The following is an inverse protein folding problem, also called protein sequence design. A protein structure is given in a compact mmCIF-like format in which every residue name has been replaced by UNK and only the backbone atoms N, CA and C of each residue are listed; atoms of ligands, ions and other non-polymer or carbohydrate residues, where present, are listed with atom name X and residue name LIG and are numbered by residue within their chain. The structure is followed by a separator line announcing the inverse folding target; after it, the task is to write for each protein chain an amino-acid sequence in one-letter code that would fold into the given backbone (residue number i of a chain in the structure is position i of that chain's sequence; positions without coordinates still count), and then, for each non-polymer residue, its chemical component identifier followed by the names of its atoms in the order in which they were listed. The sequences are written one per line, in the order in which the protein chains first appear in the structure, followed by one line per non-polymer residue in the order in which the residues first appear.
data_IF_109685366325
#
_entry.id   IF_109685366325
#
_cell.length_a   1.000
_cell.length_b   1.000
_cell.length_c   1.000
_cell.angle_alpha   90.00
_cell.angle_beta   90.00
_cell.angle_gamma   90.00
#
_symmetry.space_group_name_H-M   'P 1'
#
loop_
_entity.id
_entity.type
_entity.pdbx_description
1 polymer ?
#
# COMPACT_ATOMS: atom_id res chain seq x y z
N UNK A 1 -29.63 -33.05 98.62
CA UNK A 1 -28.69 -31.91 97.54
C UNK A 1 -27.60 -32.00 97.41
N UNK A 2 -27.91 -32.38 95.97
CA UNK A 2 -26.06 -32.74 94.94
C UNK A 2 -26.48 -31.44 93.57
N UNK A 3 -25.16 -31.23 94.12
CA UNK A 3 -24.90 -30.18 93.40
C UNK A 3 -23.89 -31.02 92.13
N UNK A 4 -24.30 -30.45 90.49
CA UNK A 4 -23.90 -31.57 89.63
C UNK A 4 -23.11 -30.56 88.77
N UNK A 5 -21.81 -30.23 89.13
CA UNK A 5 -21.04 -29.99 88.01
C UNK A 5 -20.78 -30.06 86.18
N UNK A 6 -21.18 -29.09 85.78
CA UNK A 6 -20.96 -29.38 84.12
C UNK A 6 -19.93 -29.63 83.29
N UNK A 7 -19.18 -29.79 82.76
CA UNK A 7 -17.94 -30.49 81.97
C UNK A 7 -17.53 -28.70 81.22
N UNK A 8 -16.56 -28.44 81.40
CA UNK A 8 -16.19 -27.61 80.57
C UNK A 8 -15.92 -28.25 78.96
N UNK A 9 -16.13 -27.33 78.22
CA UNK A 9 -15.76 -28.15 76.36
C UNK A 9 -14.50 -27.09 76.00
N UNK A 10 -13.07 -27.47 75.96
CA UNK A 10 -12.26 -26.67 75.83
C UNK A 10 -12.85 -26.49 73.78
N UNK A 11 -13.18 -25.34 73.06
CA UNK A 11 -13.10 -25.08 71.79
C UNK A 11 -11.57 -24.91 71.18
N UNK A 12 -11.16 -26.43 70.49
CA UNK A 12 -9.98 -26.17 69.90
C UNK A 12 -10.49 -25.22 68.65
N UNK A 13 -9.20 -24.28 68.88
CA UNK A 13 -9.02 -23.16 67.75
C UNK A 13 -8.22 -24.27 66.65
N UNK A 14 -8.43 -24.96 65.67
CA UNK A 14 -7.35 -25.40 64.54
C UNK A 14 -7.75 -24.18 63.67
N UNK A 15 -6.17 -23.82 63.33
CA UNK A 15 -6.04 -22.86 62.59
C UNK A 15 -5.93 -23.48 61.27
N UNK A 16 -7.21 -23.21 60.27
CA UNK A 16 -7.57 -23.65 58.90
C UNK A 16 -6.46 -22.42 58.51
N UNK A 17 -5.05 -22.85 57.81
CA UNK A 17 -4.44 -22.21 57.02
C UNK A 17 -5.23 -21.87 56.02
N UNK A 18 -5.76 -20.98 55.57
CA UNK A 18 -6.61 -20.41 54.22
C UNK A 18 -4.90 -20.23 53.23
N UNK A 19 -4.48 -21.43 52.55
CA UNK A 19 -3.74 -21.10 51.37
C UNK A 19 -4.45 -20.30 50.02
N UNK A 20 -3.94 -18.92 50.25
CA UNK A 20 -4.38 -18.44 48.90
C UNK A 20 -3.54 -18.55 47.88
N UNK A 21 -4.01 -19.27 46.74
CA UNK A 21 -3.15 -19.85 45.58
C UNK A 21 -3.61 -18.13 44.58
N UNK A 22 -2.54 -16.98 44.80
CA UNK A 22 -2.44 -16.32 43.57
C UNK A 22 -2.07 -16.75 42.28
N UNK A 23 -3.32 -16.78 42.18
CA UNK A 23 -3.08 -17.31 40.35
C UNK A 23 -2.81 -16.03 39.95
N UNK A 24 -0.99 -16.21 39.22
CA UNK A 24 -1.02 -15.08 38.42
C UNK A 24 -2.12 -14.73 37.23
N UNK A 25 -2.78 -13.23 37.41
CA UNK A 25 -3.48 -12.80 36.37
C UNK A 25 -2.55 -12.24 35.06
N UNK A 26 -2.96 -13.12 34.03
CA UNK A 26 -2.18 -13.25 32.93
C UNK A 26 -3.03 -11.97 32.65
N UNK A 27 -2.67 -10.84 32.67
CA UNK A 27 -2.81 -9.43 32.21
C UNK A 27 -2.48 -9.36 30.84
N UNK A 28 -3.96 -9.72 29.81
CA UNK A 28 -3.85 -9.86 28.66
C UNK A 28 -3.50 -8.15 28.07
N UNK A 29 -1.95 -8.09 27.73
CA UNK A 29 -1.55 -6.62 27.29
C UNK A 29 -2.48 -6.45 26.40
N UNK A 30 -3.07 -5.30 26.80
CA UNK A 30 -4.05 -4.30 25.84
C UNK A 30 -3.18 -4.07 24.63
N UNK A 31 -4.13 -4.35 23.31
CA UNK A 31 -2.77 -4.22 22.04
C UNK A 31 -2.86 -2.63 21.73
N UNK A 32 -1.45 -1.96 21.72
CA UNK A 32 -1.62 -0.54 20.94
C UNK A 32 -2.39 -0.76 19.54
N UNK A 33 -2.54 0.27 19.84
CA UNK A 33 -3.82 0.90 18.18
C UNK A 33 -2.59 2.00 17.20
N UNK A 34 -2.87 1.12 16.61
CA UNK A 34 -1.69 1.97 15.03
C UNK A 34 -2.37 2.47 13.91
N UNK A 35 -2.66 3.65 14.00
CA UNK A 35 -3.67 4.37 12.78
C UNK A 35 -2.99 4.22 11.20
N UNK A 36 -3.84 3.79 10.45
CA UNK A 36 -3.09 3.49 9.05
C UNK A 36 -4.05 3.99 8.16
N UNK A 37 -3.90 5.02 7.19
CA UNK A 37 -4.51 5.47 6.12
C UNK A 37 -4.07 4.39 4.74
N UNK A 38 -5.43 3.90 4.40
CA UNK A 38 -5.39 3.02 3.34
C UNK A 38 -6.09 3.77 1.98
N UNK A 39 -5.98 3.07 0.69
CA UNK A 39 -6.54 2.87 -0.55
C UNK A 39 -7.00 2.17 -0.85
N UNK A 40 -7.57 0.68 -0.42
CA UNK A 40 -7.77 -0.01 -0.51
C UNK A 40 -7.54 -0.74 -1.70
N UNK A 41 -5.86 -1.34 -2.22
CA UNK A 41 -5.12 -1.16 -3.14
C UNK A 41 -4.85 -3.11 -2.92
N UNK A 42 -5.01 -3.69 -4.44
CA UNK A 42 -4.03 -4.74 -4.57
C UNK A 42 -2.82 -4.96 -3.93
N UNK A 43 -2.22 -3.56 -4.36
CA UNK A 43 -0.11 -3.50 -3.64
C UNK A 43 -0.47 -3.02 -1.64
N UNK A 44 -1.75 -3.21 -1.23
CA UNK A 44 -1.81 -3.49 0.18
C UNK A 44 -1.86 -4.63 0.54
N UNK A 45 -1.65 -5.56 -0.14
CA UNK A 45 -2.03 -7.23 0.50
C UNK A 45 -0.97 -7.60 1.63
N UNK A 46 0.10 -6.96 1.56
CA UNK A 46 0.59 -7.77 2.56
C UNK A 46 0.16 -7.03 3.92
N UNK A 47 0.02 -5.80 4.27
CA UNK A 47 -0.86 -5.34 5.33
C UNK A 47 -2.02 -6.08 5.57
N UNK A 48 -2.96 -6.44 4.88
CA UNK A 48 -4.31 -7.05 4.77
C UNK A 48 -3.84 -8.53 5.57
N UNK A 49 -3.19 -9.03 5.03
CA UNK A 49 -2.39 -10.57 5.26
C UNK A 49 -2.00 -10.64 6.93
N UNK A 50 -1.11 -9.25 7.15
CA UNK A 50 -0.66 -9.02 8.39
C UNK A 50 -2.50 -9.24 9.55
N UNK A 51 -2.66 -8.23 9.15
CA UNK A 51 -4.41 -7.73 10.04
C UNK A 51 -5.22 -9.41 10.43
N UNK A 52 -5.25 -10.26 8.95
CA UNK A 52 -6.02 -11.10 8.81
C UNK A 52 -5.35 -12.25 9.60
N UNK A 53 -4.01 -12.70 9.18
CA UNK A 53 -3.24 -13.77 9.57
C UNK A 53 -2.85 -13.14 11.18
N UNK A 54 -2.94 -12.61 11.57
CA UNK A 54 -2.80 -11.23 13.14
C UNK A 54 -1.41 -11.59 13.28
N UNK A 55 -0.31 -11.32 12.21
CA UNK A 55 0.69 -11.09 12.53
C UNK A 55 1.04 -9.50 13.42
N UNK A 56 -0.04 -8.64 12.83
CA UNK A 56 0.37 -7.51 14.09
C UNK A 56 -0.09 -7.69 15.30
N UNK A 57 -1.14 -8.79 15.40
CA UNK A 57 -1.43 -8.81 16.61
C UNK A 57 -0.18 -9.67 17.84
N UNK A 58 0.11 -10.71 17.16
CA UNK A 58 1.82 -11.34 17.65
C UNK A 58 2.55 -9.84 18.30
N UNK A 59 2.72 -8.65 17.54
CA UNK A 59 3.78 -8.10 17.67
C UNK A 59 2.50 -6.74 19.28
N UNK A 60 1.91 -7.49 19.52
CA UNK A 60 1.03 -6.69 20.75
C UNK A 60 0.32 -5.18 19.90
N UNK A 61 -0.16 -5.37 18.69
CA UNK A 61 -0.39 -4.12 17.66
C UNK A 61 -1.95 -4.53 17.40
N UNK A 62 -2.72 -3.60 17.44
CA UNK A 62 -4.16 -3.54 16.83
C UNK A 62 -4.13 -2.65 15.41
N UNK A 63 -4.44 -2.67 14.57
CA UNK A 63 -4.19 -1.54 12.94
C UNK A 63 -5.45 -1.50 12.74
N UNK A 64 -5.69 -0.40 12.67
CA UNK A 64 -6.95 0.16 12.52
C UNK A 64 -6.91 1.29 11.12
N UNK A 65 -7.55 1.27 10.36
CA UNK A 65 -7.93 1.48 9.26
C UNK A 65 -8.57 2.62 8.87
N UNK A 66 -8.36 3.81 8.22
CA UNK A 66 -8.72 4.70 7.63
C UNK A 66 -9.36 5.06 6.11
N UNK A 67 -10.05 4.33 5.21
CA UNK A 67 -10.06 4.68 3.82
C UNK A 67 -10.29 5.50 3.14
N UNK A 68 -8.76 6.20 2.56
CA UNK A 68 -8.70 7.53 1.68
C UNK A 68 -8.89 7.37 0.03
N UNK A 69 -9.70 8.23 -0.70
CA UNK A 69 -9.46 7.88 -2.09
C UNK A 69 -8.45 8.35 -2.80
N UNK A 70 -7.35 8.81 -2.25
CA UNK A 70 -5.92 9.73 -2.53
C UNK A 70 -4.62 9.71 -1.55
N UNK A 71 -3.86 9.20 -1.83
CA UNK A 71 -2.73 9.52 -0.90
C UNK A 71 -2.15 11.02 -0.58
N UNK A 72 -2.72 11.67 -1.71
CA UNK A 72 -2.91 13.47 -1.29
C UNK A 72 -3.58 13.70 0.15
N UNK A 73 -4.53 12.95 -0.16
CA UNK A 73 -5.66 13.23 1.23
C UNK A 73 -5.02 12.78 2.61
N UNK A 74 -4.18 11.91 2.52
CA UNK A 74 -3.80 11.38 3.54
C UNK A 74 -2.18 12.20 4.15
N UNK A 75 -1.88 13.24 3.62
CA UNK A 75 -0.97 14.21 3.68
C UNK A 75 -0.85 15.35 5.21
N UNK A 76 -2.55 15.50 5.01
CA UNK A 76 -2.21 16.59 5.94
C UNK A 76 -2.43 15.72 7.81
N UNK A 77 -3.40 14.47 7.11
CA UNK A 77 -3.48 13.73 8.94
C UNK A 77 -1.98 12.87 9.58
N UNK A 78 -1.08 12.67 7.95
CA UNK A 78 -0.27 12.25 8.81
C UNK A 78 1.04 13.10 9.54
N UNK A 79 0.83 14.23 8.42
CA UNK A 79 1.95 15.34 9.17
C UNK A 79 1.63 16.03 10.23
N UNK A 80 0.32 15.14 10.95
CA UNK A 80 -0.52 16.28 12.12
C UNK A 80 -0.37 14.81 12.81
N UNK A 81 0.03 14.05 12.26
CA UNK A 81 0.49 12.54 13.41
C UNK A 81 -0.88 12.23 13.97
N UNK A 82 -2.39 12.18 13.16
CA UNK A 82 -3.28 11.30 13.44
C UNK A 82 -3.31 10.13 12.73
N UNK A 83 -2.68 10.19 11.63
CA UNK A 83 -2.52 8.96 10.81
C UNK A 83 -1.15 8.97 11.51
N UNK A 84 -0.64 7.39 12.15
CA UNK A 84 0.80 7.19 12.31
C UNK A 84 1.63 6.51 11.19
N UNK A 85 0.76 5.54 10.43
CA UNK A 85 1.25 4.88 9.21
C UNK A 85 0.39 5.65 7.80
N UNK A 86 1.04 5.96 7.09
CA UNK A 86 0.24 5.23 5.51
C UNK A 86 0.94 4.81 4.47
N UNK A 87 -0.10 4.49 3.21
CA UNK A 87 0.30 4.12 2.05
C UNK A 87 -0.30 4.90 1.34
N UNK A 88 0.87 4.74 0.08
CA UNK A 88 0.88 5.84 -0.76
C UNK A 88 1.68 5.30 -2.36
N UNK A 89 1.59 6.35 -3.43
CA UNK A 89 2.38 5.85 -4.35
C UNK A 89 3.30 7.41 -4.02
N UNK A 90 4.89 7.37 -4.59
CA UNK A 90 5.82 8.59 -4.87
C UNK A 90 5.07 9.10 -5.87
N UNK A 91 5.07 10.53 -5.35
CA UNK A 91 4.36 11.77 -6.19
C UNK A 91 4.56 12.94 -6.06
N UNK A 92 3.99 14.10 -6.82
CA UNK A 92 4.48 15.83 -6.63
C UNK A 92 4.35 16.05 -5.51
N UNK A 93 3.18 15.95 -4.71
CA UNK A 93 3.04 16.40 -3.45
C UNK A 93 3.46 15.62 -2.56
N UNK A 94 3.66 14.02 -2.50
CA UNK A 94 4.61 13.96 -1.26
C UNK A 94 6.34 14.62 -1.59
N UNK A 95 6.57 14.69 -2.33
CA UNK A 95 8.34 15.66 -3.31
C UNK A 95 8.10 17.20 -2.51
N UNK A 96 7.25 17.86 -3.15
CA UNK A 96 6.50 18.85 -2.13
C UNK A 96 6.50 18.86 -0.60
N UNK A 97 6.15 18.34 0.13
CA UNK A 97 5.99 17.78 1.58
C UNK A 97 7.61 17.35 2.14
N UNK A 98 8.05 16.92 1.33
CA UNK A 98 9.27 16.79 1.37
C UNK A 98 10.35 17.55 1.43
N UNK A 99 10.29 18.56 0.53
CA UNK A 99 11.43 19.76 -0.15
C UNK A 99 10.75 20.80 1.13
N UNK A 100 9.26 20.90 1.79
CA UNK A 100 8.95 21.51 2.91
C UNK A 100 9.34 20.41 4.51
N UNK A 101 10.17 19.63 4.69
CA UNK A 101 10.16 19.38 5.64
C UNK A 101 9.45 18.77 6.70
N UNK A 102 8.38 18.44 5.90
CA UNK A 102 7.15 17.58 5.89
C UNK A 102 7.80 16.47 7.34
N UNK A 103 7.15 16.32 8.89
CA UNK A 103 7.86 15.13 9.54
C UNK A 103 7.03 14.06 9.21
N UNK A 104 7.85 13.54 8.20
CA UNK A 104 7.42 12.09 7.87
C UNK A 104 8.93 11.36 7.70
N UNK A 105 8.67 9.84 7.25
CA UNK A 105 10.09 9.53 6.58
C UNK A 105 8.89 7.98 5.90
N UNK A 106 9.50 7.86 4.69
CA UNK A 106 9.03 7.02 3.95
C UNK A 106 10.00 5.25 4.47
N UNK A 107 9.54 4.61 4.94
CA UNK A 107 10.32 3.45 5.76
C UNK A 107 10.37 2.20 4.84
N UNK A 108 9.59 1.75 3.90
CA UNK A 108 9.31 0.37 3.42
C UNK A 108 9.10 0.66 1.89
N UNK A 109 9.21 -0.68 1.25
CA UNK A 109 8.40 -0.78 0.17
C UNK A 109 6.89 -0.98 0.31
N UNK A 110 6.13 -0.94 -0.42
CA UNK A 110 4.98 -1.26 -0.23
C UNK A 110 4.56 -1.98 -1.63
N UNK A 111 4.89 -2.09 -2.72
CA UNK A 111 4.83 -2.63 -3.90
C UNK A 111 5.97 -2.27 -5.37
N UNK A 112 6.14 -2.59 -6.10
CA UNK A 112 7.02 -1.99 -7.33
C UNK A 112 6.56 -3.06 -8.42
N UNK A 113 7.10 -2.45 -9.49
CA UNK A 113 6.69 -3.45 -10.64
C UNK A 113 7.80 -3.77 -11.04
N UNK A 114 8.17 -4.88 -12.03
CA UNK A 114 9.23 -5.46 -12.37
C UNK A 114 8.68 -6.70 -13.33
N UNK A 115 10.06 -7.12 -13.63
CA UNK A 115 9.78 -8.47 -15.02
C UNK A 115 8.68 -9.50 -13.99
N UNK A 116 7.58 -10.56 -14.37
CA UNK A 116 6.41 -10.54 -14.24
C UNK A 116 5.56 -10.33 -13.04
N UNK A 117 5.84 -8.99 -13.31
CA UNK A 117 5.31 -7.82 -11.84
C UNK A 117 4.38 -7.02 -12.11
N UNK A 118 4.31 -6.32 -13.41
CA UNK A 118 3.70 -5.62 -13.88
C UNK A 118 1.92 -5.74 -13.49
N UNK A 119 1.66 -5.34 -12.35
CA UNK A 119 0.18 -4.91 -11.70
C UNK A 119 0.00 -3.32 -12.04
N UNK A 120 1.02 -2.45 -12.25
CA UNK A 120 0.57 -1.11 -12.96
C UNK A 120 1.63 -1.10 -14.06
N UNK A 121 0.13 -0.69 -15.24
CA UNK A 121 0.01 -0.55 -16.60
C UNK A 121 -0.61 0.06 -17.56
N UNK A 122 -0.10 -0.07 -19.10
CA UNK A 122 -0.97 0.92 -19.72
C UNK A 122 -1.67 -0.07 -20.44
N UNK A 123 -3.09 -0.07 -20.72
CA UNK A 123 -4.09 -0.90 -21.02
C UNK A 123 -4.77 0.20 -22.70
N UNK A 124 -4.52 -0.05 -23.60
CA UNK A 124 -5.26 0.84 -24.74
C UNK A 124 -6.79 -0.24 -25.28
N UNK A 125 -7.53 0.85 -25.66
CA UNK A 125 -8.81 0.45 -26.51
C UNK A 125 -8.80 -0.37 -27.39
N UNK A 126 -9.33 -1.63 -27.10
CA UNK A 126 -9.55 -2.83 -27.66
C UNK A 126 -9.50 -2.69 -29.29
N UNK A 127 -10.10 -1.48 -29.86
CA UNK A 127 -10.62 -1.71 -31.44
C UNK A 127 -9.59 -0.84 -31.46
N UNK A 128 -8.81 -0.10 -30.98
CA UNK A 128 -7.43 0.63 -32.06
C UNK A 128 -6.37 -0.38 -31.85
N UNK A 129 -6.53 -1.27 -31.07
CA UNK A 129 -4.92 -2.46 -31.26
C UNK A 129 -5.59 -3.26 -31.95
N UNK A 130 -7.02 -4.01 -32.41
CA UNK A 130 -7.59 -4.84 -32.99
C UNK A 130 -7.31 -4.15 -34.73
N UNK A 131 -7.60 -3.00 -35.17
CA UNK A 131 -7.48 -2.33 -36.09
C UNK A 131 -6.01 -2.29 -36.46
N UNK A 132 -4.86 -2.13 -35.64
CA UNK A 132 -3.91 -1.98 -36.06
C UNK A 132 -3.44 0.34 -35.63
N UNK A 133 -4.51 0.64 -35.42
CA UNK A 133 -4.20 2.26 -35.23
C UNK A 133 -3.20 2.42 -34.19
N UNK A 134 -2.75 1.75 -33.59
CA UNK A 134 -2.22 1.75 -31.93
C UNK A 134 -0.92 0.03 -31.90
N UNK A 135 0.05 0.33 -32.17
CA UNK A 135 0.51 -0.70 -32.40
C UNK A 135 1.51 -0.51 -31.23
N UNK A 136 2.55 0.82 -30.88
CA UNK A 136 3.12 1.26 -30.21
C UNK A 136 2.95 2.67 -29.30
N UNK A 137 3.86 3.09 -28.19
CA UNK A 137 3.05 4.23 -27.70
C UNK A 137 3.34 5.78 -28.47
N UNK A 138 4.52 5.55 -29.43
CA UNK A 138 4.05 6.43 -30.51
C UNK A 138 2.68 6.95 -31.20
N UNK A 139 2.17 6.04 -31.52
CA UNK A 139 0.74 5.68 -32.16
C UNK A 139 -0.59 6.64 -31.09
N UNK A 140 -0.13 6.27 -29.84
CA UNK A 140 -0.87 7.61 -28.67
C UNK A 140 -0.91 9.19 -28.84
N UNK A 141 0.27 9.24 -29.74
CA UNK A 141 0.21 10.62 -29.74
C UNK A 141 -0.95 11.50 -30.46
N UNK A 142 -1.56 12.83 -29.64
CA UNK A 142 -2.80 13.48 -29.61
C UNK A 142 -4.00 12.52 -29.44
N UNK A 143 -3.77 11.48 -28.52
CA UNK A 143 -4.91 10.53 -27.89
C UNK A 143 -5.11 10.87 -26.56
N UNK A 144 -6.46 10.50 -25.93
CA UNK A 144 -6.31 11.24 -24.63
C UNK A 144 -6.51 9.74 -24.02
N UNK A 145 -5.59 9.60 -22.74
CA UNK A 145 -5.00 8.68 -21.84
C UNK A 145 -5.12 9.04 -20.60
N UNK A 146 -6.17 8.31 -20.22
CA UNK A 146 -6.99 8.46 -18.25
C UNK A 146 -5.60 8.26 -17.55
N UNK A 147 -5.31 9.12 -16.71
CA UNK A 147 -4.83 8.57 -15.31
C UNK A 147 -5.45 8.89 -14.24
N UNK A 148 -5.30 8.72 -12.80
CA UNK A 148 -6.04 8.89 -11.82
C UNK A 148 -5.58 10.21 -10.98
N UNK A 149 -4.73 10.75 -11.46
CA UNK A 149 -4.22 12.00 -10.60
C UNK A 149 -3.23 13.02 -11.57
N UNK A 150 -3.21 13.93 -11.64
CA UNK A 150 -2.18 14.99 -12.11
C UNK A 150 -0.84 14.95 -10.73
N UNK A 151 0.52 14.46 -11.37
CA UNK A 151 1.40 14.38 -10.64
C UNK A 151 1.65 13.51 -9.73
N UNK A 152 0.88 11.99 -10.04
CA UNK A 152 1.14 10.94 -9.45
C UNK A 152 1.74 10.12 -10.78
N UNK A 153 2.12 9.02 -9.53
CA UNK A 153 3.23 8.05 -10.71
C UNK A 153 2.59 7.47 -12.04
N UNK A 154 1.48 7.44 -12.17
CA UNK A 154 1.10 6.91 -13.35
C UNK A 154 1.26 8.29 -14.63
N UNK A 155 1.23 9.45 -13.92
CA UNK A 155 2.21 10.40 -14.34
C UNK A 155 3.51 10.51 -14.95
N UNK A 156 4.25 10.14 -14.30
CA UNK A 156 5.58 10.06 -14.47
C UNK A 156 5.60 8.64 -15.66
N UNK A 157 5.20 7.78 -14.90
CA UNK A 157 5.12 6.55 -16.29
C UNK A 157 4.39 6.62 -17.27
N UNK A 158 3.46 7.53 -17.61
CA UNK A 158 3.11 7.75 -18.54
C UNK A 158 3.92 9.01 -19.83
N UNK A 159 4.69 9.66 -18.95
CA UNK A 159 5.75 10.45 -19.64
C UNK A 159 7.19 9.42 -19.82
N UNK A 160 7.48 8.34 -19.40
CA UNK A 160 8.46 8.21 -19.60
C UNK A 160 8.45 7.27 -20.88
N UNK A 161 7.19 6.45 -20.73
CA UNK A 161 6.42 5.86 -22.14
C UNK A 161 6.87 6.81 -23.46
N UNK A 162 6.30 8.06 -22.89
CA UNK A 162 6.85 9.10 -24.12
C UNK A 162 8.47 9.52 -24.48
N UNK A 163 8.67 9.92 -23.91
CA UNK A 163 10.45 9.73 -24.04
C UNK A 163 11.09 8.95 -24.58
N UNK A 164 10.81 7.45 -24.46
CA UNK A 164 11.31 6.04 -24.35
C UNK A 164 10.99 6.26 -26.53
N UNK A 165 10.05 6.78 -27.23
CA UNK A 165 9.77 7.19 -28.30
C UNK A 165 9.84 8.53 -29.09
N UNK A 166 10.81 8.94 -28.44
CA UNK A 166 10.90 10.74 -28.79
C UNK A 166 9.60 11.60 -28.87
N UNK A 167 8.76 11.32 -27.80
CA UNK A 167 7.19 12.01 -27.14
C UNK A 167 7.58 12.68 -26.33
N UNK A 168 6.66 13.73 -25.85
CA UNK A 168 6.31 14.31 -24.45
C UNK A 168 5.35 13.82 -23.81
N UNK A 169 5.67 14.12 -22.35
CA UNK A 169 4.16 14.00 -21.56
C UNK A 169 3.09 15.21 -22.53
N UNK A 170 3.30 16.39 -22.46
CA UNK A 170 2.29 16.77 -23.70
C UNK A 170 2.42 17.26 -25.03
N UNK A 171 2.38 15.84 -25.79
CA UNK A 171 2.08 15.24 -27.34
C UNK A 171 0.79 14.28 -26.71
N UNK A 172 0.34 13.67 -25.53
CA UNK A 172 -1.02 13.16 -24.90
C UNK A 172 -1.66 14.54 -24.40
N UNK A 173 -3.46 13.48 -24.35
CA UNK A 173 -4.36 14.69 -24.35
C UNK A 173 -4.55 13.65 -22.52
N UNK A 174 -3.81 14.26 -21.31
CA UNK A 174 -4.28 13.79 -19.97
C UNK A 174 -5.42 14.03 -19.53
N UNK A 175 -5.88 13.07 -19.50
CA UNK A 175 -7.62 12.83 -18.74
C UNK A 175 -7.52 11.95 -17.28
N UNK A 176 -7.94 13.02 -16.09
CA UNK A 176 -7.67 12.85 -14.80
C UNK A 176 -9.37 11.68 -13.89
N UNK A 177 -9.22 10.52 -14.04
CA UNK A 177 -10.21 9.87 -14.19
C UNK A 177 -9.98 8.71 -13.01
N UNK A 178 -10.59 8.75 -12.25
CA UNK A 178 -10.83 7.27 -11.18
C UNK A 178 -10.73 6.00 -11.87
N UNK A 179 -10.47 4.83 -11.42
CA UNK A 179 -10.53 3.61 -12.18
C UNK A 179 -11.65 3.19 -12.46
N UNK A 180 -12.72 3.02 -11.45
CA UNK A 180 -14.17 3.04 -11.51
C UNK A 180 -14.22 3.85 -12.83
N UNK A 181 -14.46 4.65 -13.23
CA UNK A 181 -14.98 5.93 -13.79
C UNK A 181 -14.16 5.80 -15.36
N UNK A 182 -13.13 4.88 -15.57
CA UNK A 182 -12.15 4.38 -16.71
C UNK A 182 -12.66 3.02 -17.48
N UNK A 183 -13.62 2.48 -16.70
CA UNK A 183 -14.51 1.60 -17.21
C UNK A 183 -15.63 1.94 -18.17
N UNK A 184 -16.01 2.92 -17.62
CA UNK A 184 -17.05 3.54 -18.22
C UNK A 184 -16.48 4.58 -19.34
N UNK A 185 -15.35 4.94 -19.47
CA UNK A 185 -15.12 5.87 -20.45
C UNK A 185 -14.07 4.78 -21.44
N UNK A 186 -13.69 3.92 -21.79
CA UNK A 186 -13.72 3.01 -22.14
C UNK A 186 -15.11 2.64 -22.90
N UNK A 187 -15.47 2.14 -22.67
CA UNK A 187 -17.08 1.77 -23.20
C UNK A 187 -17.89 3.05 -23.72
N UNK A 188 -17.72 4.20 -23.47
CA UNK A 188 -18.62 5.17 -24.31
C UNK A 188 -17.33 5.75 -25.44
N UNK A 189 -15.94 5.26 -25.24
CA UNK A 189 -15.00 5.73 -26.49
C UNK A 189 -14.33 7.27 -25.38
N UNK A 190 -14.54 7.79 -24.53
CA UNK A 190 -14.29 9.15 -24.06
C UNK A 190 -12.61 9.11 -24.21
N UNK A 191 -12.10 8.26 -23.78
CA UNK A 191 -10.55 7.51 -23.49
C UNK A 191 -10.35 6.51 -24.58
N UNK A 192 -9.16 7.04 -25.46
CA UNK A 192 -7.65 6.05 -25.64
C UNK A 192 -7.54 4.92 -25.22
N UNK A 193 -6.70 5.14 -23.94
CA UNK A 193 -6.11 4.62 -23.11
C UNK A 193 -6.07 4.85 -21.75
N UNK A 194 -5.63 3.98 -20.88
CA UNK A 194 -5.40 4.55 -19.92
C UNK A 194 -4.44 4.03 -18.62
N UNK A 195 -3.55 4.24 -18.10
CA UNK A 195 -2.63 4.57 -17.32
C UNK A 195 -3.63 3.60 -16.03
N UNK A 196 -3.23 2.73 -15.48
CA UNK A 196 -4.17 1.95 -14.37
C UNK A 196 -3.50 0.66 -13.81
N UNK A 197 -3.69 0.08 -12.67
CA UNK A 197 -3.31 -0.77 -11.74
C UNK A 197 -4.24 -1.77 -11.54
N UNK A 198 -3.84 -2.92 -11.50
CA UNK A 198 -4.47 -4.69 -11.15
C UNK A 198 -5.63 -4.06 -9.80
N UNK A 199 -6.61 -4.18 -10.08
CA UNK A 199 -7.22 -5.34 -10.54
C UNK A 199 -8.02 -4.72 -11.32
N UNK A 200 -7.95 -3.72 -11.33
CA UNK A 200 -8.54 -2.70 -12.42
C UNK A 200 -8.54 -2.74 -13.82
N UNK A 201 -7.22 -3.46 -14.53
CA UNK A 201 -6.45 -3.31 -15.73
C UNK A 201 -7.56 -4.85 -16.44
N UNK A 202 -7.40 -5.74 -15.34
CA UNK A 202 -8.15 -7.46 -15.20
C UNK A 202 -9.86 -6.99 -16.02
N UNK A 203 -10.31 -6.18 -14.94
CA UNK A 203 -11.74 -5.58 -15.62
C UNK A 203 -11.72 -5.11 -16.67
N UNK A 204 -11.22 -4.47 -17.31
CA UNK A 204 -11.05 -3.53 -18.57
C UNK A 204 -11.13 -4.61 -19.46
N UNK A 205 -10.14 -5.51 -19.36
CA UNK A 205 -9.81 -6.91 -19.97
C UNK A 205 -11.37 -7.96 -20.37
N UNK A 206 -11.91 -8.31 -18.90
CA UNK A 206 -13.08 -9.41 -18.79
C UNK A 206 -14.43 -8.87 -19.45
N UNK A 207 -14.39 -6.93 -18.97
CA UNK A 207 -15.28 -6.22 -19.91
C UNK A 207 -15.22 -6.02 -21.60
N UNK A 208 -13.93 -6.44 -22.36
CA UNK A 208 -13.48 -6.37 -23.48
C UNK A 208 -13.49 -4.70 -24.37
N UNK A 209 -13.21 -4.09 -23.32
CA UNK A 209 -12.91 -2.79 -23.64
C UNK A 209 -11.51 -2.29 -23.79
N UNK A 210 -10.57 -2.86 -23.16
CA UNK A 210 -9.11 -2.46 -23.58
C UNK A 210 -7.80 -4.18 -23.12
N UNK A 211 -7.04 -3.73 -23.73
CA UNK A 211 -6.28 -5.00 -23.35
C UNK A 211 -4.94 -4.35 -23.09
N UNK A 212 -4.45 -4.98 -22.05
CA UNK A 212 -3.10 -5.03 -21.40
C UNK A 212 -1.76 -4.55 -22.66
N UNK A 213 -1.42 -3.36 -22.62
CA UNK A 213 -0.70 -2.93 -23.92
C UNK A 213 1.12 -2.69 -23.76
N UNK A 214 1.31 -2.49 -22.26
CA UNK A 214 2.73 -2.05 -21.41
C UNK A 214 3.05 -1.81 -20.73
N UNK A 215 3.88 -2.57 -19.95
CA UNK A 215 4.05 -2.33 -18.49
C UNK A 215 5.38 -1.53 -18.10
N UNK A 216 5.82 -1.17 -16.95
CA UNK A 216 7.07 -0.11 -17.06
C UNK A 216 8.09 -0.96 -17.64
N UNK A 217 8.53 -2.16 -16.66
CA UNK A 217 9.66 -3.15 -16.87
C UNK A 217 9.85 -3.45 -18.40
N UNK A 218 8.84 -3.08 -19.39
CA UNK A 218 9.04 -3.18 -20.97
C UNK A 218 9.55 -1.83 -21.68
N UNK A 219 9.64 -0.73 -20.65
CA UNK A 219 10.17 0.86 -21.24
C UNK A 219 11.63 0.13 -21.16
N UNK A 220 12.33 0.69 -22.01
CA UNK A 220 14.17 1.31 -21.88
C UNK A 220 14.76 1.95 -21.03
N UNK A 221 15.48 1.43 -20.47
CA UNK A 221 16.37 1.73 -18.97
C UNK A 221 15.61 2.37 -17.89
N UNK A 222 14.42 1.81 -18.28
CA UNK A 222 13.01 2.08 -16.48
C UNK A 222 13.40 1.48 -15.80
N UNK A 223 13.39 -0.23 -16.22
CA UNK A 223 13.72 -1.49 -15.61
C UNK A 223 12.53 -1.80 -14.56
N UNK A 224 13.12 -2.00 -12.90
CA UNK A 224 11.91 -1.92 -11.60
C UNK A 224 11.77 -0.37 -11.30
N UNK A 225 9.96 -0.46 -11.08
CA UNK A 225 9.70 0.96 -10.42
C UNK A 225 8.98 0.72 -9.45
N UNK A 226 9.46 2.03 -8.49
CA UNK A 226 9.34 1.85 -7.14
C UNK A 226 7.73 2.44 -7.32
N UNK A 227 6.20 1.82 -7.05
CA UNK A 227 4.61 2.32 -7.40
C UNK A 227 4.63 2.93 -6.13
N UNK A 228 4.69 1.77 -4.63
CA UNK A 228 3.91 2.20 -3.44
C UNK A 228 5.17 2.13 -2.56
N UNK A 229 4.93 2.97 -1.52
CA UNK A 229 5.76 3.11 0.00
C UNK A 229 4.47 3.28 0.92
N UNK A 230 5.50 2.16 2.14
CA UNK A 230 5.45 3.06 3.58
C UNK A 230 5.74 4.27 4.19
N UNK A 231 4.79 5.25 4.65
CA UNK A 231 4.98 6.21 5.46
C UNK A 231 4.72 6.02 6.75
N UNK A 232 6.35 6.64 7.53
CA UNK A 232 5.45 6.85 8.87
C UNK A 232 5.65 8.41 9.31
N UNK A 233 4.49 9.11 10.08
CA UNK A 233 4.40 10.31 10.62
C UNK A 233 5.51 10.23 11.82
N UNK A 234 6.54 11.75 11.56
CA UNK A 234 7.68 11.61 12.67
C UNK A 234 6.98 11.54 13.92
N UNK A 235 5.81 11.94 14.45
CA UNK A 235 5.32 11.87 15.97
C UNK A 235 5.51 10.13 16.27
N UNK A 236 4.88 9.49 15.08
CA UNK A 236 5.05 7.67 15.41
C UNK A 236 6.50 7.79 15.64
N UNK A 237 7.67 8.20 14.76
CA UNK A 237 8.74 7.40 14.47
C UNK A 237 9.25 8.05 15.78
N UNK A 238 9.14 9.51 17.10
CA UNK A 238 9.85 10.07 17.95
C UNK A 238 9.41 9.32 19.20
N UNK A 239 7.76 9.13 18.98
CA UNK A 239 7.02 9.17 20.30
C UNK A 239 7.34 7.63 20.56
N UNK A 240 6.75 6.91 19.66
CA UNK A 240 6.42 5.51 20.15
C UNK A 240 7.19 4.09 18.80
N UNK A 241 8.55 4.57 18.92
CA UNK A 241 9.35 4.24 17.87
C UNK A 241 9.69 2.30 17.92
N UNK A 242 9.50 2.15 19.47
CA UNK A 242 9.51 0.67 19.62
C UNK A 242 7.95 -0.14 18.93
N UNK A 243 7.11 0.73 19.03
CA UNK A 243 5.73 -0.21 18.26
C UNK A 243 5.45 0.47 16.53
N UNK A 244 6.43 0.99 16.51
CA UNK A 244 6.74 1.53 14.68
C UNK A 244 7.84 0.43 14.22
N UNK A 245 8.59 0.15 15.09
CA UNK A 245 9.39 -1.32 14.82
C UNK A 245 8.93 -3.20 14.85
N UNK A 246 7.89 -2.52 15.79
CA UNK A 246 6.93 -4.21 15.67
C UNK A 246 6.23 -3.95 14.98
N UNK A 247 5.04 -3.03 14.46
CA UNK A 247 4.60 -2.82 13.36
C UNK A 247 5.05 -3.13 11.69
N UNK A 248 6.28 -2.70 11.64
CA UNK A 248 7.34 -3.32 10.32
C UNK A 248 7.29 -4.97 10.39
N UNK A 249 8.12 -5.08 11.70
CA UNK A 249 8.14 -6.68 11.79
C UNK A 249 6.84 -7.64 11.42
N UNK A 250 5.62 -6.97 11.91
CA UNK A 250 4.33 -8.08 11.41
C UNK A 250 4.31 -7.48 9.87
N UNK A 251 4.33 -6.24 9.38
CA UNK A 251 4.47 -5.94 7.80
C UNK A 251 5.78 -6.63 7.10
N UNK A 252 6.60 -7.17 7.40
CA UNK A 252 7.53 -7.73 6.71
C UNK A 252 7.16 -9.32 6.71
N UNK A 253 6.96 -9.84 7.35
CA UNK A 253 6.26 -11.34 8.03
C UNK A 253 5.31 -11.51 6.57
N UNK A 254 4.23 -10.81 6.20
CA UNK A 254 3.23 -10.51 5.73
C UNK A 254 3.64 -10.67 4.35
N UNK A 255 4.78 -9.63 4.12
CA UNK A 255 5.70 -8.97 2.41
C UNK A 255 6.22 -10.90 2.18
N UNK A 256 6.87 -11.38 3.44
CA UNK A 256 7.10 -12.71 3.11
C UNK A 256 6.50 -13.97 2.79
N UNK A 257 5.25 -13.40 3.17
CA UNK A 257 4.38 -15.01 3.27
C UNK A 257 3.62 -14.57 1.57
N UNK A 258 2.99 -13.43 1.50
CA UNK A 258 3.26 -13.14 0.03
C UNK A 258 3.94 -13.09 -1.09
N UNK A 259 5.11 -12.84 -0.87
CA UNK A 259 6.55 -12.95 -1.99
C UNK A 259 6.09 -14.68 -1.82
N UNK A 260 6.21 -15.00 -1.60
CA UNK A 260 5.55 -17.50 -1.47
C UNK A 260 4.80 -17.69 -2.12
N UNK A 261 3.69 -17.20 -1.47
CA UNK A 261 2.47 -17.53 -2.37
C UNK A 261 1.82 -16.89 -3.19
N UNK A 262 1.73 -15.70 -3.41
CA UNK A 262 1.32 -14.62 -4.42
C UNK A 262 -0.41 -14.42 -4.30
N UNK A 263 -0.88 -13.46 -5.43
CA UNK A 263 -2.49 -13.59 -5.97
C UNK A 263 -2.97 -14.64 -5.81
N UNK A 264 -2.40 -15.72 -6.82
CA UNK A 264 -3.27 -17.26 -7.00
C UNK A 264 -3.42 -18.26 -5.68
N UNK A 265 -3.09 -17.42 -4.35
CA UNK A 265 -3.35 -18.58 -3.20
C UNK A 265 -4.62 -17.99 -2.63
N UNK A 266 -6.16 -18.80 -2.79
CA UNK A 266 -7.19 -18.82 -2.17
C UNK A 266 -7.07 -17.83 -1.32
N UNK A 267 -6.41 -18.29 -0.22
CA UNK A 267 -6.89 -17.57 1.30
C UNK A 267 -6.02 -15.69 1.28
N UNK A 268 -4.97 -15.82 0.11
CA UNK A 268 -4.74 -14.25 0.29
C UNK A 268 -5.83 -13.71 -0.88
N UNK A 269 -6.31 -14.60 -2.10
CA UNK A 269 -7.56 -13.57 -3.04
C UNK A 269 -8.10 -13.55 -1.92
N UNK A 270 -8.72 -14.15 -1.31
CA UNK A 270 -10.27 -14.08 -0.21
C UNK A 270 -9.84 -12.70 0.52
N UNK A 271 -8.70 -12.93 1.30
CA UNK A 271 -8.54 -11.46 2.07
C UNK A 271 -8.57 -10.18 1.19
N UNK A 272 -7.75 -10.25 -0.12
CA UNK A 272 -7.96 -9.22 -0.74
C UNK A 272 -9.53 -8.90 -1.25
N UNK A 273 -10.32 -9.70 -1.67
CA UNK A 273 -11.77 -9.79 -1.96
C UNK A 273 -12.25 -9.14 -0.49
N UNK A 274 -12.25 -9.06 0.69
CA UNK A 274 -12.75 -8.57 1.65
C UNK A 274 -11.90 -6.99 1.46
N UNK A 275 -11.07 -6.61 1.38
CA UNK A 275 -10.82 -5.35 1.56
C UNK A 275 -10.84 -4.27 0.07
N UNK A 276 -10.88 -5.16 -0.77
CA UNK A 276 -10.49 -3.98 -2.44
C UNK A 276 -12.36 -4.08 -2.66
N UNK A 277 -13.03 -5.11 -2.25
CA UNK A 277 -14.50 -5.42 -3.13
C UNK A 277 -14.65 -6.05 -4.29
N UNK A 278 -13.11 -6.35 -4.83
CA UNK A 278 -12.76 -7.15 -6.25
C UNK A 278 -13.02 -8.62 -6.04
N UNK A 279 -13.54 -9.23 -6.82
CA UNK A 279 -13.35 -10.85 -6.79
C UNK A 279 -12.54 -11.20 -7.07
N UNK A 280 -12.52 -13.07 -5.76
CA UNK A 280 -11.34 -13.66 -6.06
C UNK A 280 -11.10 -14.03 -7.39
N UNK A 281 -11.96 -14.00 -8.32
CA UNK A 281 -10.96 -14.68 -9.55
C UNK A 281 -10.69 -13.34 -9.85
N UNK A 282 -11.18 -12.04 -10.25
CA UNK A 282 -10.34 -11.27 -11.00
C UNK A 282 -9.60 -10.95 -10.58
N UNK A 283 -9.19 -10.91 -9.13
CA UNK A 283 -7.53 -10.92 -8.61
C UNK A 283 -6.83 -11.93 -8.65
N UNK A 284 -7.25 -13.28 -8.72
CA UNK A 284 -6.62 -14.32 -9.26
C UNK A 284 -6.13 -14.16 -10.60
N UNK A 285 -6.39 -13.67 -11.63
CA UNK A 285 -6.38 -13.06 -13.28
C UNK A 285 -5.38 -12.02 -12.76
N UNK A 286 -5.15 -11.34 -11.88
CA UNK A 286 -4.67 -9.72 -12.32
C UNK A 286 -3.23 -10.14 -12.13
N UNK A 287 -2.54 -9.17 -12.68
CA UNK A 287 -0.87 -9.64 -12.39
C UNK A 287 -0.43 -8.79 -11.18
N UNK A 288 0.31 -9.83 -9.97
CA UNK A 288 0.47 -9.19 -9.05
C UNK A 288 1.28 -8.11 -8.92
N UNK A 289 1.26 -7.45 -7.58
CA UNK A 289 2.86 -6.25 -7.49
C UNK A 289 3.77 -7.09 -6.88
N UNK A 290 4.93 -7.05 -7.38
CA UNK A 290 6.18 -7.14 -5.95
C UNK A 290 5.93 -6.84 -5.31
N UNK A 291 6.12 -7.20 -4.23
CA UNK A 291 6.45 -6.95 -2.91
C UNK A 291 7.67 -7.24 -2.35
N UNK A 292 8.79 -6.37 -1.87
CA UNK A 292 10.14 -6.93 -1.76
C UNK A 292 10.02 -7.74 -0.04
N UNK A 293 10.19 -8.42 0.07
CA UNK A 293 10.21 -9.72 1.46
C UNK A 293 10.89 -8.92 2.72
N UNK A 294 11.77 -8.09 2.03
CA UNK A 294 12.48 -7.55 2.78
C UNK A 294 11.92 -5.89 3.26
N UNK A 295 11.26 -5.11 2.40
CA UNK A 295 10.86 -4.02 2.55
C UNK A 295 11.42 -3.01 1.93
N UNK A 296 12.48 -3.38 0.90
CA UNK A 296 13.73 -2.22 0.57
C UNK A 296 13.06 -1.78 -0.58
N UNK A 297 13.04 -0.43 -0.53
CA UNK A 297 13.03 0.71 -1.73
C UNK A 297 13.79 0.43 -2.61
N UNK A 298 13.27 1.05 -3.67
CA UNK A 298 14.08 1.74 -4.81
C UNK A 298 14.50 2.97 -5.00
N UNK A 299 15.68 3.02 -4.09
CA UNK A 299 15.84 4.03 -3.77
C UNK A 299 16.24 5.44 -4.99
N UNK A 300 17.28 4.82 -6.24
CA UNK A 300 17.43 5.19 -7.15
C UNK A 300 15.84 5.71 -8.00
N UNK A 301 15.45 4.65 -8.35
CA UNK A 301 13.92 5.20 -8.89
C UNK A 301 13.03 6.43 -8.35
N UNK A 302 12.77 6.21 -6.95
CA UNK A 302 12.54 7.47 -6.49
C UNK A 302 12.97 8.90 -6.47
N UNK A 303 14.19 8.78 -6.59
CA UNK A 303 14.97 9.94 -6.76
C UNK A 303 14.93 10.41 -8.54
N UNK A 304 14.82 9.25 -9.30
CA UNK A 304 14.50 10.02 -10.36
C UNK A 304 13.02 10.35 -11.07
N UNK A 305 12.26 9.46 -10.08
CA UNK A 305 10.76 10.28 -10.19
C UNK A 305 10.14 11.62 -9.70
N UNK A 306 11.05 11.78 -8.54
CA UNK A 306 11.59 13.53 -7.81
C UNK A 306 11.87 14.78 -8.83
N UNK A 307 13.15 13.80 -9.50
CA UNK A 307 14.12 15.01 -10.88
C UNK A 307 12.44 15.02 -12.13
N UNK A 308 12.01 13.92 -12.32
CA UNK A 308 11.25 13.75 -13.12
C UNK A 308 9.63 15.02 -13.30
N UNK A 309 9.65 14.40 -11.93
CA UNK A 309 8.24 15.73 -11.66
C UNK A 309 8.56 17.00 -11.40
N UNK A 310 9.77 17.34 -10.95
CA UNK A 310 10.68 18.73 -11.13
C UNK A 310 10.73 19.48 -12.43
N UNK A 311 11.71 18.76 -13.39
CA UNK A 311 11.55 18.46 -14.54
C UNK A 311 10.54 18.99 -15.63
N UNK A 312 9.50 18.63 -15.11
CA UNK A 312 7.96 18.64 -15.43
C UNK A 312 7.29 19.86 -15.41
N UNK A 313 7.66 20.73 -14.30
CA UNK A 313 7.34 22.14 -13.55
C UNK A 313 6.07 21.29 -12.46
N UNK A 314 6.03 20.20 -11.51
CA UNK A 314 4.68 19.61 -10.76
C UNK A 314 5.65 19.81 -9.81
N UNK A 315 6.77 20.07 -9.35
CA UNK A 315 7.04 20.11 -7.69
C UNK A 315 8.39 20.94 -7.59
N UNK A 316 9.00 21.44 -6.62
CA UNK A 316 10.63 21.58 -6.81
C UNK A 316 11.58 20.54 -6.84
N UNK A 317 12.64 21.13 -6.98
CA UNK A 317 13.90 20.01 -6.65
C UNK A 317 14.13 19.77 -5.44
N UNK A 318 14.40 18.37 -4.96
CA UNK A 318 14.60 18.02 -3.82
C UNK A 318 15.11 16.66 -3.85
N UNK A 319 16.23 16.99 -2.49
CA UNK A 319 16.87 15.41 -2.59
C UNK A 319 15.92 14.27 -1.56
N UNK A 320 15.83 13.11 -2.15
CA UNK A 320 14.90 11.96 -1.45
C UNK A 320 15.63 11.27 -0.06
N UNK A 321 16.67 11.76 0.49
CA UNK A 321 17.82 11.40 1.16
C UNK A 321 17.30 11.56 2.78
N UNK A 322 16.56 12.67 2.57
CA UNK A 322 16.04 13.35 4.08
C UNK A 322 14.95 12.52 4.00
N UNK A 323 13.78 12.06 3.25
CA UNK A 323 13.17 11.67 3.24
C UNK A 323 12.53 10.47 3.76
N UNK A 324 13.90 9.47 3.78
CA UNK A 324 13.96 7.99 3.75
C UNK A 324 14.52 7.89 5.74
N UNK A 325 13.48 7.19 5.82
CA UNK A 325 14.18 6.21 7.61
C UNK A 325 14.20 4.98 6.82
N UNK A 326 15.18 3.69 6.52
CA UNK A 326 15.10 2.67 5.95
C UNK A 326 15.88 2.14 7.47
N UNK A 327 15.66 2.38 8.63
CA UNK A 327 16.43 1.60 9.84
C UNK A 327 15.40 0.66 10.73
N UNK A 328 14.62 0.46 10.29
CA UNK A 328 12.99 0.00 10.86
C UNK A 328 13.24 -1.35 9.47
N UNK A 329 13.84 -1.53 9.00
CA UNK A 329 14.17 -2.40 7.63
C UNK A 329 15.89 -3.17 8.78
N UNK A 330 15.51 -4.82 8.66
CA UNK A 330 16.81 -5.58 9.25
C UNK A 330 17.28 -6.35 8.11
#
# INVERSE_FOLDING_TARGET
MASRKMPDKKFDWALALAFVVLLPSVARAQLETVKLGDLAAISNVAIYIAIEKGFFKEQGINTEISNFDSAAKMVPALVAGELEVSVGSASAGLFNAVAQQAPFRIVADKGQTREGYGFSLLAVRKDLVDSGQVKTFRDLKGKKIAILAKGNIQHYLVGKMAEEVGLTINDVELSFLGAPNQVTAFETKAIDAAYAVEPWVARFTERGVAVRFRTPDQVKGLGAVQIGVIIYSGKFINERRQVAQRWMNGYLKAAELFHKNGVKDPEIAAILEKYTKVPTKVIQAAIPPYQDPTGKVLRENLADQAQWFASNGMQQKVSIDGALDLSFLK
#
